data_IF_311586991868
#
_entry.id   IF_311586991868
#
_cell.length_a   1.000
_cell.length_b   1.000
_cell.length_c   1.000
_cell.angle_alpha   90.00
_cell.angle_beta   90.00
_cell.angle_gamma   90.00
#
_symmetry.space_group_name_H-M   'P 1'
#
loop_
_entity.id
_entity.type
_entity.pdbx_description
1 polymer ?
#
# COMPACT_ATOMS: atom_id res chain seq x y z
N UNK A 1 25.65 22.82 -21.19
CA UNK A 1 24.73 22.72 -20.06
C UNK A 1 23.20 22.44 -19.90
N UNK A 2 23.00 20.71 -20.39
CA UNK A 2 21.71 20.30 -20.10
C UNK A 2 21.91 19.16 -19.65
N UNK A 3 21.82 18.77 -18.56
CA UNK A 3 22.26 17.64 -18.20
C UNK A 3 20.45 16.74 -18.18
N UNK A 4 20.30 15.92 -19.16
CA UNK A 4 18.71 15.39 -19.43
C UNK A 4 18.34 14.92 -17.95
N UNK A 5 17.28 15.12 -17.24
CA UNK A 5 16.93 14.78 -16.01
C UNK A 5 17.17 12.51 -16.08
N UNK A 6 17.51 12.39 -14.98
CA UNK A 6 18.29 10.85 -15.31
C UNK A 6 16.73 10.04 -15.18
N UNK A 7 16.73 9.17 -16.12
CA UNK A 7 15.47 8.12 -17.14
C UNK A 7 14.77 7.19 -15.89
N UNK A 8 15.45 7.26 -14.41
CA UNK A 8 15.66 6.30 -13.30
C UNK A 8 14.01 6.45 -12.76
N UNK A 9 13.09 7.19 -13.24
CA UNK A 9 11.90 8.04 -12.15
C UNK A 9 10.61 7.67 -12.98
N UNK A 10 10.73 6.83 -14.21
CA UNK A 10 9.17 6.53 -14.89
C UNK A 10 9.57 5.20 -14.69
N UNK A 11 9.23 4.12 -13.93
CA UNK A 11 8.97 2.78 -14.13
C UNK A 11 7.37 2.53 -14.82
N UNK A 12 7.86 1.03 -15.71
CA UNK A 12 6.52 1.04 -16.27
C UNK A 12 5.35 0.90 -15.45
N UNK A 13 5.20 0.72 -14.04
CA UNK A 13 4.52 0.94 -13.29
C UNK A 13 4.16 1.95 -13.16
N UNK A 14 4.74 3.37 -13.21
CA UNK A 14 4.00 4.36 -13.25
C UNK A 14 3.50 4.97 -14.30
N UNK A 15 3.83 4.21 -15.60
CA UNK A 15 2.69 4.47 -16.94
C UNK A 15 1.29 3.55 -16.59
N UNK A 16 1.78 2.40 -16.19
CA UNK A 16 0.16 1.07 -15.94
C UNK A 16 -0.66 1.95 -14.40
N UNK A 17 0.19 2.43 -13.65
CA UNK A 17 -0.96 3.22 -12.55
C UNK A 17 -0.65 4.24 -12.35
N UNK A 18 -1.28 5.20 -12.86
CA UNK A 18 -1.26 6.42 -13.19
C UNK A 18 -1.77 7.29 -11.76
N UNK A 19 -0.93 8.37 -11.88
CA UNK A 19 -1.18 8.80 -10.51
C UNK A 19 -3.04 9.58 -10.57
N UNK A 20 -3.53 9.78 -8.94
CA UNK A 20 -4.76 10.31 -9.10
C UNK A 20 -4.88 11.98 -9.49
N UNK A 21 -5.87 12.08 -10.73
CA UNK A 21 -6.56 13.53 -10.69
C UNK A 21 -6.51 14.18 -9.69
N UNK A 22 -6.14 16.05 -9.99
CA UNK A 22 -6.07 16.69 -8.58
C UNK A 22 -7.47 16.99 -7.59
N UNK A 23 -8.01 16.56 -8.30
CA UNK A 23 -9.54 16.50 -7.90
C UNK A 23 -9.82 15.68 -6.79
N UNK A 24 -9.21 14.40 -6.87
CA UNK A 24 -9.16 13.67 -5.87
C UNK A 24 -7.97 13.60 -5.03
N UNK A 25 -6.75 14.74 -4.80
CA UNK A 25 -5.71 14.63 -4.03
C UNK A 25 -6.88 15.13 -2.59
N UNK A 26 -7.68 15.83 -2.68
CA UNK A 26 -8.35 16.08 -1.50
C UNK A 26 -9.24 15.42 -0.67
N UNK A 27 -9.31 14.37 -1.46
CA UNK A 27 -10.87 13.72 -1.21
C UNK A 27 -10.47 12.34 0.16
N UNK A 28 -10.50 13.09 1.36
CA UNK A 28 -10.09 12.14 2.23
C UNK A 28 -11.37 11.56 2.79
N UNK A 29 -11.10 10.71 3.72
CA UNK A 29 -11.80 9.45 4.80
C UNK A 29 -13.43 10.30 5.19
N UNK A 30 -12.89 11.88 5.22
CA UNK A 30 -13.87 13.10 6.16
C UNK A 30 -14.91 13.56 5.26
N UNK A 31 -14.25 13.08 3.94
CA UNK A 31 -15.21 13.79 2.90
C UNK A 31 -16.41 13.18 1.71
N UNK A 32 -17.28 13.60 1.82
CA UNK A 32 -18.29 13.28 1.12
C UNK A 32 -18.15 12.35 -0.56
N UNK A 33 -17.20 12.05 -1.12
CA UNK A 33 -16.76 11.71 -1.85
C UNK A 33 -16.50 10.64 -1.87
N UNK A 34 -15.60 10.02 -0.76
CA UNK A 34 -14.92 9.04 -0.01
C UNK A 34 -15.14 8.19 -0.45
N UNK A 35 -16.29 7.15 -0.86
CA UNK A 35 -17.12 6.17 -0.98
C UNK A 35 -16.43 5.75 -2.63
N UNK A 36 -16.69 6.78 -3.20
CA UNK A 36 -16.27 7.01 -4.60
C UNK A 36 -14.81 7.02 -4.58
N UNK A 37 -14.28 7.49 -4.33
CA UNK A 37 -12.48 7.22 -4.05
C UNK A 37 -12.26 5.95 -3.79
N UNK A 38 -12.55 5.55 -2.98
CA UNK A 38 -12.48 3.76 -2.21
C UNK A 38 -12.83 2.81 -3.63
N UNK A 39 -13.24 3.41 -4.48
CA UNK A 39 -14.07 2.86 -5.86
C UNK A 39 -12.49 2.54 -6.76
N UNK A 40 -12.25 3.73 -6.69
CA UNK A 40 -10.95 4.05 -8.00
C UNK A 40 -9.76 3.51 -7.20
N UNK A 41 -9.45 3.53 -5.59
CA UNK A 41 -8.51 2.66 -5.28
C UNK A 41 -8.47 1.37 -5.34
N UNK A 42 -10.06 0.66 -5.37
CA UNK A 42 -10.01 -1.04 -5.44
C UNK A 42 -9.97 -0.78 -7.20
N UNK A 43 -10.35 -0.34 -8.05
CA UNK A 43 -9.94 -0.41 -9.73
C UNK A 43 -8.57 -0.80 -9.73
N UNK A 44 -7.78 0.56 -9.25
CA UNK A 44 -6.36 0.53 -9.72
C UNK A 44 -5.06 -0.78 -9.18
N UNK A 45 -5.79 -0.95 -7.67
CA UNK A 45 -5.32 -2.29 -6.79
C UNK A 45 -5.68 -3.31 -8.07
N UNK A 46 -6.91 -3.74 -8.51
CA UNK A 46 -7.35 -4.44 -9.10
C UNK A 46 -6.86 -4.54 -10.78
N UNK A 47 -6.30 -3.58 -11.43
CA UNK A 47 -5.35 -3.47 -12.53
C UNK A 47 -3.98 -3.79 -12.57
N UNK A 48 -3.61 -3.41 -11.09
CA UNK A 48 -2.04 -4.07 -11.23
C UNK A 48 -1.84 -5.23 -11.14
N UNK A 49 -3.24 -5.97 -10.05
CA UNK A 49 -2.92 -7.33 -9.96
C UNK A 49 -3.53 -8.08 -10.93
N UNK A 50 -4.35 -7.67 -12.01
CA UNK A 50 -4.35 -8.16 -13.36
C UNK A 50 -3.16 -7.72 -14.36
N UNK A 51 -2.55 -7.11 -14.12
CA UNK A 51 -0.96 -6.74 -14.84
C UNK A 51 -0.03 -7.85 -14.73
N UNK A 52 -0.31 -7.54 -13.12
CA UNK A 52 1.44 -8.92 -12.39
C UNK A 52 0.43 -10.30 -13.11
N UNK A 53 -0.88 -11.19 -13.09
CA UNK A 53 -1.14 -12.24 -13.63
C UNK A 53 -0.64 -12.02 -14.97
N UNK A 54 -1.08 -11.41 -15.73
CA UNK A 54 -0.66 -11.23 -17.32
C UNK A 54 0.83 -11.07 -17.75
N UNK A 55 1.66 -10.69 -17.08
CA UNK A 55 3.44 -10.41 -17.51
C UNK A 55 3.92 -11.69 -16.25
N UNK A 56 3.29 -12.76 -16.56
CA UNK A 56 3.67 -14.05 -15.65
C UNK A 56 4.50 -13.44 -14.06
N UNK A 57 4.12 -12.40 -13.53
CA UNK A 57 4.43 -12.41 -12.29
C UNK A 57 3.40 -12.55 -11.92
N UNK A 58 3.49 -13.50 -10.75
CA UNK A 58 2.86 -14.25 -9.63
C UNK A 58 2.57 -12.72 -9.07
N UNK A 59 1.14 -12.30 -8.33
CA UNK A 59 0.68 -11.85 -7.22
C UNK A 59 1.78 -11.87 -6.34
N UNK A 60 1.65 -10.82 -5.86
CA UNK A 60 2.51 -11.16 -4.59
C UNK A 60 1.72 -10.14 -2.99
N UNK A 61 0.59 -9.63 -3.33
CA UNK A 61 -0.44 -9.10 -2.57
C UNK A 61 -1.91 -9.33 -3.00
N UNK A 62 -2.42 -8.87 -1.80
CA UNK A 62 -4.37 -8.98 -2.37
C UNK A 62 -4.65 -8.10 -0.86
N UNK A 63 -5.70 -7.19 -1.37
CA UNK A 63 -6.13 -6.17 -0.24
C UNK A 63 -7.70 -5.78 -0.45
N UNK A 64 -8.35 -5.60 0.74
CA UNK A 64 -9.99 -5.58 0.15
C UNK A 64 -10.09 -4.39 1.39
N UNK A 65 -10.93 -3.58 1.38
CA UNK A 65 -11.43 -2.40 2.57
C UNK A 65 -12.46 -3.11 3.01
N UNK A 66 -12.15 -2.78 4.62
CA UNK A 66 -13.21 -3.24 5.70
C UNK A 66 -14.23 -1.58 5.48
N UNK A 67 -15.15 -2.67 5.94
CA UNK A 67 -16.15 -1.79 6.56
C UNK A 67 -16.21 -1.24 7.77
N UNK A 68 -15.77 -0.21 8.11
CA UNK A 68 -16.08 0.21 9.27
C UNK A 68 -17.18 1.45 9.71
N UNK A 69 -17.82 0.98 11.08
CA UNK A 69 -18.90 1.76 11.22
C UNK A 69 -18.88 3.48 11.84
N UNK A 70 -17.52 3.83 11.67
CA UNK A 70 -17.69 4.98 12.26
C UNK A 70 -17.02 5.89 10.89
N UNK A 71 -16.37 5.75 10.14
CA UNK A 71 -15.36 5.89 8.90
C UNK A 71 -15.51 5.02 8.11
N UNK A 72 -16.23 4.00 7.52
CA UNK A 72 -16.11 3.27 6.43
C UNK A 72 -14.77 3.53 5.50
N UNK A 73 -14.07 1.86 5.47
CA UNK A 73 -12.81 1.93 4.51
C UNK A 73 -11.60 2.36 4.69
N UNK A 74 -11.43 2.65 6.53
CA UNK A 74 -10.32 2.92 6.55
C UNK A 74 -8.68 2.08 6.41
N UNK A 75 -9.57 1.19 7.04
CA UNK A 75 -8.92 -0.61 7.38
C UNK A 75 -8.73 -0.86 6.02
N UNK A 76 -7.75 -1.63 5.52
CA UNK A 76 -7.43 -2.63 4.31
C UNK A 76 -7.27 -3.73 4.57
N UNK A 77 -7.49 -4.95 4.47
CA UNK A 77 -7.06 -5.92 4.98
C UNK A 77 -6.83 -7.33 3.41
N UNK A 78 -5.57 -7.92 3.85
CA UNK A 78 -5.89 -9.36 2.81
C UNK A 78 -3.96 -9.82 3.05
N UNK A 79 -3.11 -10.49 2.48
CA UNK A 79 -2.43 -11.25 2.43
C UNK A 79 -1.04 -10.50 1.81
N UNK A 80 0.11 -10.57 2.16
CA UNK A 80 1.37 -10.52 1.60
C UNK A 80 1.46 -12.25 1.06
N UNK A 81 2.36 -12.53 -0.02
CA UNK A 81 2.75 -13.76 -0.52
C UNK A 81 4.18 -13.56 -0.58
N UNK A 82 4.61 -14.09 -1.00
CA UNK A 82 6.07 -15.08 -1.57
C UNK A 82 6.04 -15.49 -3.05
N UNK A 83 5.90 -14.90 -4.20
CA UNK A 83 5.31 -15.48 -5.36
C UNK A 83 5.79 -16.70 -5.58
N UNK A 84 7.13 -16.99 -5.50
CA UNK A 84 7.28 -18.38 -5.77
C UNK A 84 6.77 -19.63 -4.99
N UNK A 85 6.37 -19.19 -3.54
CA UNK A 85 5.72 -19.83 -2.75
C UNK A 85 4.52 -19.20 -1.68
N UNK A 86 3.55 -19.51 -2.61
CA UNK A 86 2.29 -19.10 -2.26
C UNK A 86 1.92 -19.56 -0.91
N UNK A 87 2.45 -20.75 -0.56
CA UNK A 87 1.74 -21.20 0.78
C UNK A 87 2.99 -20.07 2.23
N UNK A 88 3.53 -19.17 1.58
CA UNK A 88 4.35 -18.84 2.72
C UNK A 88 3.22 -17.24 2.35
N UNK A 89 2.30 -17.17 3.26
CA UNK A 89 1.67 -16.15 3.19
C UNK A 89 1.60 -15.09 4.52
N UNK A 90 1.44 -14.28 4.46
CA UNK A 90 1.32 -13.17 5.62
C UNK A 90 0.00 -12.40 5.96
N UNK A 91 -0.89 -12.48 6.77
CA UNK A 91 -1.65 -11.90 6.90
C UNK A 91 -1.39 -10.00 7.04
N UNK A 92 -2.15 -9.01 6.71
CA UNK A 92 -1.99 -7.74 6.52
C UNK A 92 -2.83 -6.75 6.70
N UNK A 93 -2.54 -5.93 7.60
CA UNK A 93 -3.20 -4.29 8.03
C UNK A 93 -2.73 -3.41 7.16
N UNK A 94 -3.67 -2.60 5.97
CA UNK A 94 -3.46 -1.14 6.03
C UNK A 94 -4.27 -0.56 6.62
N UNK A 95 -3.52 0.79 7.52
CA UNK A 95 -4.42 2.00 7.95
C UNK A 95 -4.23 3.10 7.36
N UNK A 96 -5.42 3.62 6.71
CA UNK A 96 -5.59 5.32 6.87
C UNK A 96 -5.80 5.73 7.17
N UNK A 97 -5.23 6.83 7.74
CA UNK A 97 -5.36 7.98 8.47
C UNK A 97 -6.61 8.57 8.46
N UNK A 98 -7.58 9.42 9.17
CA UNK A 98 -8.26 10.48 8.89
C UNK A 98 -8.05 11.41 8.30
N UNK A 99 -6.62 11.64 7.65
CA UNK A 99 -5.78 12.18 6.85
C UNK A 99 -5.38 12.03 5.34
N UNK A 100 -5.38 10.84 5.22
CA UNK A 100 -4.92 9.99 3.92
C UNK A 100 -6.18 10.92 2.87
N UNK A 101 -5.53 11.61 1.99
CA UNK A 101 -4.43 11.25 1.36
C UNK A 101 -3.30 12.09 1.59
N UNK A 102 -3.42 12.89 2.49
CA UNK A 102 -2.52 13.70 3.25
C UNK A 102 -1.03 13.20 3.75
N UNK A 103 -1.17 12.04 4.39
CA UNK A 103 -0.27 11.32 5.07
C UNK A 103 -0.82 9.81 4.40
N UNK A 104 1.07 9.49 4.34
CA UNK A 104 1.12 7.73 3.84
C UNK A 104 0.40 6.98 4.30
N UNK A 105 -0.31 6.09 4.02
CA UNK A 105 -0.72 4.73 4.54
C UNK A 105 0.54 4.16 6.02
N UNK A 106 -0.32 3.17 6.28
CA UNK A 106 0.58 2.60 7.22
C UNK A 106 0.25 1.26 7.28
N UNK A 107 1.31 0.53 7.25
CA UNK A 107 1.28 -0.85 6.79
C UNK A 107 1.25 -1.96 8.22
N UNK A 108 1.52 -2.84 8.34
CA UNK A 108 0.85 -4.11 9.57
C UNK A 108 1.12 -5.52 8.82
N UNK A 109 1.73 -5.73 9.35
CA UNK A 109 1.85 -7.56 9.08
C UNK A 109 1.79 -8.37 10.21
N UNK A 110 0.88 -9.67 10.27
CA UNK A 110 1.01 -10.60 11.13
C UNK A 110 2.86 -10.63 12.00
N UNK A 111 2.83 -10.65 13.55
CA UNK A 111 3.76 -11.27 13.56
C UNK A 111 4.42 -11.97 13.27
N UNK A 112 4.44 -13.73 12.92
CA UNK A 112 5.15 -14.60 11.99
C UNK A 112 5.74 -14.25 11.48
N UNK A 113 5.35 -12.48 10.89
CA UNK A 113 6.31 -12.67 8.95
C UNK A 113 7.60 -12.31 10.23
N UNK A 114 8.45 -11.64 11.11
CA UNK A 114 9.51 -11.33 11.83
C UNK A 114 10.22 -12.91 12.22
N UNK A 115 9.67 -14.11 11.63
CA UNK A 115 10.32 -15.16 11.32
C UNK A 115 10.93 -15.51 10.21
N UNK A 116 10.45 -14.34 8.99
CA UNK A 116 11.20 -14.26 7.64
C UNK A 116 12.06 -13.79 7.01
N UNK A 117 11.52 -12.43 7.79
CA UNK A 117 12.22 -11.11 7.91
C UNK A 117 13.37 -10.47 8.76
N UNK A 118 14.71 -10.31 8.70
CA UNK A 118 15.70 -10.31 8.98
C UNK A 118 15.57 -8.93 10.60
N UNK A 119 15.17 -7.87 9.83
CA UNK A 119 14.98 -7.05 10.80
C UNK A 119 14.50 -6.14 10.54
N UNK A 120 12.75 -6.02 11.09
CA UNK A 120 11.89 -5.47 11.44
C UNK A 120 11.84 -4.62 12.97
N UNK A 121 12.03 -3.41 12.40
CA UNK A 121 11.38 -2.23 13.93
C UNK A 121 10.43 -2.44 14.61
N UNK A 122 10.79 -3.45 15.61
CA UNK A 122 9.32 -3.61 16.58
C UNK A 122 8.36 -2.26 17.33
N UNK A 123 8.82 -0.70 16.68
CA UNK A 123 8.51 -0.10 17.17
C UNK A 123 6.95 0.47 17.36
N UNK A 124 6.05 -0.40 16.63
CA UNK A 124 4.80 -0.01 16.14
C UNK A 124 4.12 -1.50 16.59
N UNK A 125 3.53 -1.65 17.43
CA UNK A 125 2.51 -3.25 17.50
C UNK A 125 0.79 -2.95 17.47
N UNK A 126 -0.07 -3.68 16.19
CA UNK A 126 -1.18 -3.66 16.84
C UNK A 126 -1.89 -4.67 17.10
N UNK A 127 -2.63 -4.59 18.24
CA UNK A 127 -3.32 -6.18 18.67
C UNK A 127 -4.63 -5.70 18.17
N UNK A 128 -5.26 -6.74 17.34
CA UNK A 128 -6.52 -7.13 16.80
C UNK A 128 -7.06 -8.10 16.89
N UNK A 129 -8.45 -8.34 18.21
CA UNK A 129 -8.71 -9.57 18.21
C UNK A 129 -7.81 -10.99 18.74
N UNK A 130 -7.20 -10.29 19.39
CA UNK A 130 -6.40 -11.52 20.05
C UNK A 130 -4.29 -11.58 18.97
N UNK A 131 -5.02 -11.04 18.10
CA UNK A 131 -3.73 -10.87 16.98
C UNK A 131 -2.59 -10.13 16.39
N UNK A 132 -1.44 -10.25 17.05
CA UNK A 132 -0.57 -9.06 16.74
C UNK A 132 -0.16 -8.92 15.65
N UNK A 133 0.15 -7.54 15.53
CA UNK A 133 0.41 -7.51 13.65
C UNK A 133 1.50 -6.47 14.09
N UNK A 134 2.61 -6.69 13.46
CA UNK A 134 4.12 -5.35 13.48
C UNK A 134 4.07 -4.74 12.24
N UNK A 135 4.47 -3.04 12.52
CA UNK A 135 3.99 -2.34 11.36
C UNK A 135 5.81 -2.51 10.46
N UNK A 136 5.53 -3.15 9.27
CA UNK A 136 6.63 -3.85 8.06
C UNK A 136 7.18 -2.49 7.24
N UNK A 137 5.98 -1.07 7.24
CA UNK A 137 6.56 -0.18 6.75
C UNK A 137 6.91 1.40 7.58
N UNK A 138 7.87 1.36 8.03
CA UNK A 138 8.61 3.11 8.77
C UNK A 138 8.51 3.93 7.58
N UNK A 139 7.55 5.26 7.83
CA UNK A 139 7.60 6.79 7.57
C UNK A 139 8.88 6.92 5.92
N UNK A 140 9.90 5.71 5.23
CA UNK A 140 10.50 6.22 4.35
C UNK A 140 9.84 7.17 3.48
N UNK A 141 8.78 7.08 2.55
CA UNK A 141 7.82 7.64 2.04
C UNK A 141 7.40 8.94 2.23
N UNK A 142 7.45 9.07 3.67
CA UNK A 142 6.86 10.64 4.88
C UNK A 142 8.22 11.21 4.49
N UNK A 143 9.45 10.77 4.96
CA UNK A 143 10.34 11.00 5.48
C UNK A 143 11.37 11.66 4.34
N UNK A 144 11.37 10.96 3.49
CA UNK A 144 12.04 11.19 1.63
C UNK A 144 11.08 12.05 0.95
N UNK A 145 9.78 12.35 1.58
CA UNK A 145 9.00 13.52 0.93
C UNK A 145 8.42 12.71 -0.47
N UNK A 146 8.74 11.27 -0.90
CA UNK A 146 8.35 10.78 -1.45
C UNK A 146 6.77 10.47 -1.63
N UNK A 147 6.01 10.68 -0.94
CA UNK A 147 4.50 10.19 -0.61
C UNK A 147 3.98 11.75 -1.14
N UNK A 148 2.95 11.91 -1.73
CA UNK A 148 1.84 12.78 -2.56
C UNK A 148 1.02 12.72 -2.32
N UNK A 149 -0.05 13.53 -2.35
CA UNK A 149 -1.49 13.31 -2.17
C UNK A 149 -2.24 13.12 -3.21
N UNK A 150 -1.70 12.97 -4.81
CA UNK A 150 -2.38 12.31 -5.61
C UNK A 150 -1.70 10.98 -5.82
N UNK A 151 -1.54 10.26 -5.07
CA UNK A 151 -1.25 8.85 -4.83
C UNK A 151 -1.90 8.06 -4.02
N UNK A 152 -2.13 6.51 -4.09
CA UNK A 152 -2.87 5.43 -3.75
C UNK A 152 -2.32 4.33 -3.06
N UNK A 153 -3.04 3.44 -2.56
CA UNK A 153 -2.72 2.26 -1.92
C UNK A 153 -2.00 1.67 -2.82
N UNK A 154 -2.33 1.68 -3.92
CA UNK A 154 -1.43 0.66 -4.85
C UNK A 154 0.02 1.16 -5.21
N UNK A 155 0.44 2.77 -5.28
CA UNK A 155 1.40 3.56 -5.55
C UNK A 155 1.92 3.27 -4.11
N UNK A 156 1.40 3.26 -2.83
CA UNK A 156 2.16 2.43 -1.41
C UNK A 156 2.76 1.43 -1.56
N UNK A 157 1.93 0.23 -2.20
CA UNK A 157 2.58 -1.33 -1.99
C UNK A 157 3.31 -1.00 -2.91
N UNK A 158 3.41 -0.48 -4.38
CA UNK A 158 4.56 -0.93 -5.30
C UNK A 158 5.67 0.01 -5.06
N UNK A 159 5.96 1.30 -4.77
CA UNK A 159 7.05 2.09 -4.05
C UNK A 159 7.63 1.67 -2.38
N UNK A 160 6.97 1.42 -1.47
CA UNK A 160 7.38 1.21 0.02
C UNK A 160 7.49 -0.54 0.21
N UNK A 161 6.40 -1.03 -0.07
CA UNK A 161 6.14 -2.46 0.76
C UNK A 161 6.86 -3.35 0.10
N UNK A 162 7.01 -2.95 -1.51
CA UNK A 162 7.43 -3.99 -2.30
C UNK A 162 8.82 -4.00 -2.34
N UNK A 163 9.66 -2.72 -1.74
CA UNK A 163 10.82 -2.70 -1.64
C UNK A 163 11.57 -3.33 -0.30
N UNK A 164 10.43 -3.40 0.81
CA UNK A 164 10.51 -4.00 1.75
C UNK A 164 10.36 -5.59 1.67
N UNK A 165 9.25 -6.17 1.38
CA UNK A 165 9.13 -7.28 0.82
C UNK A 165 9.63 -8.56 -0.10
N UNK A 166 10.29 -7.72 -1.24
CA UNK A 166 11.64 -7.72 -1.91
C UNK A 166 12.94 -7.61 -1.33
N UNK A 167 13.42 -7.15 -0.20
CA UNK A 167 14.43 -6.67 -0.01
C UNK A 167 15.54 -8.20 1.14
#
# INVERSE_FOLDING_TARGET
MNASPKRWQRSVLDELIQEYDDKWSIVGPKHPAWKDRIKIEIEKVINYINFLKNTQNKPWFKLFPEKNPRYNYLIWSGNLLVPERPEINFNIKVLLTSEYPKVCPRCFAEEKILNYCGKIFLKNIWEQEGKKYVMICHEHMSNTHAWKTNLGIVHFFIRQVWVWWAA
#
